data_IF_115789645629
#
_entry.id   IF_115789645629
#
_cell.length_a   1.000
_cell.length_b   1.000
_cell.length_c   1.000
_cell.angle_alpha   90.00
_cell.angle_beta   90.00
_cell.angle_gamma   90.00
#
_symmetry.space_group_name_H-M   'P 1'
#
loop_
_entity.id
_entity.type
_entity.pdbx_description
1 polymer ?
#
# COMPACT_ATOMS: atom_id res chain seq x y z
N UNK A 1 -10.56 17.82 14.38
CA UNK A 1 -9.16 18.86 14.35
C UNK A 1 -8.71 18.17 15.04
N UNK A 2 -7.38 17.73 14.44
CA UNK A 2 -6.08 16.45 14.67
C UNK A 2 -5.37 17.49 15.41
N UNK A 3 -4.39 17.60 16.31
CA UNK A 3 -3.51 18.50 16.86
C UNK A 3 -2.21 17.84 16.14
N UNK A 4 -2.28 16.89 15.37
CA UNK A 4 -0.73 16.42 14.74
C UNK A 4 -0.94 16.92 13.18
N UNK A 5 -2.43 16.73 12.98
CA UNK A 5 -2.73 16.84 11.84
C UNK A 5 -2.40 18.63 11.00
N UNK A 6 -2.66 19.21 11.89
CA UNK A 6 -2.29 20.85 12.12
C UNK A 6 -3.37 21.72 11.36
N UNK A 7 -3.87 21.32 10.50
CA UNK A 7 -4.96 21.69 9.50
C UNK A 7 -6.57 21.73 9.70
N UNK A 8 -6.97 22.79 9.92
CA UNK A 8 -8.78 23.25 9.84
C UNK A 8 -9.25 21.75 9.20
N UNK A 9 -10.55 22.31 9.96
CA UNK A 9 -11.38 21.13 9.37
C UNK A 9 -11.79 21.83 8.03
N UNK A 10 -11.63 21.78 6.60
CA UNK A 10 -12.26 21.91 5.65
C UNK A 10 -11.94 21.22 4.10
N UNK A 11 -12.17 21.73 2.93
CA UNK A 11 -12.45 20.89 1.87
C UNK A 11 -10.52 21.55 1.54
N UNK A 12 -9.61 20.21 1.01
CA UNK A 12 -8.49 20.25 0.46
C UNK A 12 -8.70 19.66 -0.78
N UNK A 13 -7.44 20.39 -1.71
CA UNK A 13 -6.71 19.54 -3.09
C UNK A 13 -5.89 18.53 -2.60
N UNK A 14 -5.82 17.57 -2.56
CA UNK A 14 -5.34 16.35 -2.20
C UNK A 14 -4.49 15.11 -3.62
N UNK A 15 -2.97 14.94 -3.60
CA UNK A 15 -2.42 14.18 -4.30
C UNK A 15 -2.18 12.73 -3.97
N UNK A 16 -2.66 11.67 -4.17
CA UNK A 16 -2.45 10.06 -3.61
C UNK A 16 -1.92 9.63 -4.70
N UNK A 17 -0.46 8.98 -4.50
CA UNK A 17 0.28 8.44 -5.12
C UNK A 17 0.41 6.87 -4.51
N UNK A 18 0.23 6.15 -5.64
CA UNK A 18 0.20 4.71 -4.68
C UNK A 18 1.26 4.05 -5.83
N UNK A 19 2.81 3.25 -5.25
CA UNK A 19 3.69 3.08 -5.82
C UNK A 19 4.66 2.12 -5.43
N UNK A 20 5.78 1.70 -5.45
CA UNK A 20 6.54 0.83 -4.64
C UNK A 20 7.61 1.17 -5.29
N UNK A 21 8.72 0.58 -5.03
CA UNK A 21 10.25 -0.13 -4.96
C UNK A 21 10.71 -0.33 -6.77
N UNK A 22 9.37 -0.20 -7.30
CA UNK A 22 9.69 -0.54 -8.71
C UNK A 22 10.32 -2.62 -8.86
N UNK A 23 10.48 -2.44 -9.93
CA UNK A 23 11.14 -3.71 -10.68
C UNK A 23 12.00 -4.11 -9.73
N UNK A 24 13.09 -2.81 -9.12
CA UNK A 24 14.26 -3.33 -8.47
C UNK A 24 13.98 -4.24 -6.99
N UNK A 25 12.29 -3.37 -6.51
CA UNK A 25 12.45 -4.30 -5.34
C UNK A 25 11.92 -5.51 -5.49
N UNK A 26 11.02 -6.01 -6.69
CA UNK A 26 11.01 -7.49 -7.14
C UNK A 26 12.08 -7.93 -7.30
N UNK A 27 13.19 -7.67 -8.03
CA UNK A 27 14.64 -8.51 -8.12
C UNK A 27 15.13 -8.78 -6.93
N UNK A 28 14.87 -7.99 -6.12
CA UNK A 28 15.75 -8.13 -4.68
C UNK A 28 14.75 -9.25 -4.03
N UNK A 29 13.38 -9.18 -3.96
CA UNK A 29 12.66 -10.18 -3.36
C UNK A 29 12.59 -11.57 -4.05
N UNK A 30 12.53 -11.45 -5.40
CA UNK A 30 12.94 -12.81 -6.27
C UNK A 30 14.11 -13.40 -6.03
N UNK A 31 14.98 -12.81 -6.04
CA UNK A 31 16.94 -13.09 -5.18
C UNK A 31 16.28 -13.94 -4.68
N UNK A 32 15.70 -13.50 -3.05
CA UNK A 32 16.47 -13.89 -1.85
C UNK A 32 15.32 -15.46 -1.49
N UNK A 33 14.10 -14.91 -1.97
CA UNK A 33 12.99 -16.05 -1.82
C UNK A 33 13.85 -17.17 -2.80
N UNK A 34 14.57 -17.21 -3.77
CA UNK A 34 14.95 -18.08 -4.64
C UNK A 34 15.80 -18.84 -3.55
N UNK A 35 16.62 -18.03 -3.18
CA UNK A 35 18.11 -17.89 -1.98
C UNK A 35 17.28 -19.10 -1.11
N UNK A 36 16.58 -18.51 -0.39
CA UNK A 36 15.98 -18.86 0.87
C UNK A 36 15.18 -20.43 0.37
N UNK A 37 14.58 -20.68 -0.75
CA UNK A 37 13.97 -22.02 -1.23
C UNK A 37 15.00 -23.22 -1.34
N UNK A 38 16.11 -22.25 -1.92
CA UNK A 38 17.67 -23.53 -1.96
C UNK A 38 17.62 -24.09 -0.54
N UNK A 39 18.30 -23.16 0.44
CA UNK A 39 18.25 -23.55 1.48
C UNK A 39 18.03 -24.64 2.23
N UNK A 40 16.51 -24.20 1.84
CA UNK A 40 15.73 -25.32 2.50
C UNK A 40 14.96 -25.83 1.51
N UNK A 41 15.41 -27.09 0.85
CA UNK A 41 15.27 -27.78 0.03
C UNK A 41 14.74 -28.95 0.83
N UNK A 42 14.70 -29.30 1.81
CA UNK A 42 13.94 -30.00 2.79
C UNK A 42 12.20 -29.73 2.99
N UNK A 43 11.55 -28.53 2.64
CA UNK A 43 10.60 -28.25 2.82
C UNK A 43 9.52 -29.05 1.63
N UNK A 44 8.38 -29.66 2.36
CA UNK A 44 7.76 -29.61 0.87
C UNK A 44 7.57 -28.92 0.34
N UNK A 45 7.13 -28.93 -1.18
CA UNK A 45 7.26 -28.40 -2.20
C UNK A 45 5.97 -26.80 -2.19
N UNK A 46 4.90 -27.15 -1.29
CA UNK A 46 3.64 -26.50 -1.25
C UNK A 46 4.20 -25.63 -0.02
N UNK A 47 4.98 -25.45 0.20
CA UNK A 47 5.34 -24.54 1.41
C UNK A 47 6.58 -23.94 1.35
N UNK A 48 7.23 -24.09 -0.05
CA UNK A 48 8.26 -23.53 -0.67
C UNK A 48 8.13 -21.91 -0.72
N UNK A 49 7.04 -21.62 -0.87
CA UNK A 49 6.75 -20.01 -0.75
C UNK A 49 6.81 -19.07 0.98
N UNK A 50 6.77 -20.35 1.60
CA UNK A 50 6.92 -20.40 2.91
C UNK A 50 8.37 -20.33 3.60
N UNK A 51 9.85 -20.26 2.93
CA UNK A 51 11.04 -20.38 3.22
C UNK A 51 11.42 -19.30 3.41
N UNK A 52 12.62 -19.54 4.42
CA UNK A 52 12.89 -18.38 5.11
C UNK A 52 14.07 -18.40 5.17
N UNK A 53 15.09 -16.68 5.23
CA UNK A 53 16.69 -17.05 6.06
C UNK A 53 16.43 -16.55 7.50
N UNK A 54 17.70 -17.21 7.82
CA UNK A 54 17.39 -16.80 9.81
C UNK A 54 18.25 -15.47 9.44
N UNK A 55 17.70 -14.59 9.99
CA UNK A 55 18.34 -12.83 10.69
C UNK A 55 19.64 -12.95 10.87
N UNK A 56 20.48 -13.75 11.51
CA UNK A 56 21.74 -13.76 12.13
C UNK A 56 22.34 -14.43 10.82
N UNK A 57 21.80 -15.38 9.74
CA UNK A 57 23.10 -15.28 8.88
C UNK A 57 23.25 -14.43 7.94
N UNK A 58 24.23 -14.47 7.44
CA UNK A 58 24.90 -14.00 6.17
C UNK A 58 23.76 -13.29 5.48
N UNK A 59 23.36 -14.30 4.82
CA UNK A 59 22.25 -13.73 3.81
C UNK A 59 20.82 -13.10 4.41
N UNK A 60 20.72 -13.94 5.24
CA UNK A 60 19.57 -12.67 5.93
C UNK A 60 19.85 -11.53 6.50
N UNK A 61 21.23 -11.28 6.96
CA UNK A 61 21.60 -9.66 7.18
C UNK A 61 21.64 -8.63 5.75
N UNK A 62 21.94 -9.86 4.92
CA UNK A 62 22.28 -8.91 3.00
C UNK A 62 20.71 -8.76 2.87
N UNK A 63 19.72 -9.85 2.99
CA UNK A 63 18.63 -9.33 2.77
C UNK A 63 17.44 -8.67 3.35
N UNK A 64 18.39 -8.49 4.75
CA UNK A 64 17.75 -7.18 5.48
C UNK A 64 17.90 -5.75 5.17
N UNK A 65 19.38 -5.76 4.58
CA UNK A 65 20.23 -4.59 4.21
C UNK A 65 19.32 -4.20 2.76
N UNK A 66 19.24 -5.12 2.15
CA UNK A 66 18.74 -4.72 0.74
C UNK A 66 17.19 -4.37 0.21
N UNK A 67 16.66 -5.11 1.28
CA UNK A 67 15.02 -4.52 1.99
C UNK A 67 15.35 -3.16 2.50
N UNK A 68 15.83 -2.79 3.11
CA UNK A 68 16.15 -1.40 3.78
C UNK A 68 16.03 -0.52 2.56
N UNK A 69 16.86 -0.70 1.72
CA UNK A 69 17.19 -0.46 0.25
C UNK A 69 16.42 0.13 -0.52
N UNK A 70 15.13 -0.98 -0.31
CA UNK A 70 14.26 -1.02 -1.31
C UNK A 70 12.93 -0.27 -0.85
N UNK A 71 13.00 -0.07 0.41
CA UNK A 71 12.22 1.07 1.10
C UNK A 71 12.11 2.04 0.78
N UNK A 72 13.70 2.91 1.09
CA UNK A 72 14.33 4.12 0.42
C UNK A 72 14.00 4.42 -0.81
N UNK A 73 14.18 3.60 -1.81
CA UNK A 73 13.94 3.71 -3.22
C UNK A 73 12.41 3.88 -3.22
N UNK A 74 11.80 3.10 -2.87
CA UNK A 74 10.73 3.57 -3.01
C UNK A 74 9.81 4.74 -2.49
N UNK A 75 10.54 4.92 -1.27
CA UNK A 75 10.31 6.67 -0.26
C UNK A 75 10.44 8.20 -1.41
N UNK A 76 11.94 7.67 -2.22
CA UNK A 76 12.17 8.62 -2.91
C UNK A 76 11.59 8.39 -3.99
N UNK A 77 11.08 7.36 -4.79
CA UNK A 77 10.37 7.27 -5.80
C UNK A 77 9.15 8.10 -5.73
N UNK A 78 8.07 8.16 -4.38
CA UNK A 78 7.40 8.49 -3.82
C UNK A 78 7.39 10.50 -4.05
N UNK A 79 8.68 10.62 -2.85
CA UNK A 79 9.40 12.03 -3.52
C UNK A 79 9.02 12.81 -4.57
N UNK A 80 9.67 12.11 -5.71
CA UNK A 80 10.23 12.95 -7.26
C UNK A 80 8.64 12.92 -7.65
N UNK A 81 7.65 11.58 -7.55
CA UNK A 81 6.21 12.05 -8.28
C UNK A 81 5.78 13.11 -7.56
N UNK A 82 5.72 13.64 -5.94
CA UNK A 82 5.01 14.70 -5.64
C UNK A 82 5.54 15.78 -5.35
N UNK A 83 7.00 16.15 -5.44
CA UNK A 83 7.41 17.41 -5.62
C UNK A 83 7.56 17.35 -7.23
N UNK A 84 7.45 16.65 -8.73
CA UNK A 84 7.07 16.84 -10.24
C UNK A 84 5.52 17.76 -10.03
N UNK A 85 4.82 16.71 -9.30
CA UNK A 85 3.54 16.91 -9.31
C UNK A 85 2.81 18.78 -9.16
N UNK A 86 3.51 18.81 -7.68
CA UNK A 86 3.74 19.86 -6.73
C UNK A 86 4.01 21.13 -7.45
N UNK A 87 5.41 21.17 -8.59
CA UNK A 87 5.97 22.22 -9.07
C UNK A 87 5.25 22.53 -10.17
N UNK A 88 4.94 21.64 -10.98
CA UNK A 88 4.03 21.83 -11.96
C UNK A 88 2.75 22.55 -11.77
N UNK A 89 2.21 21.87 -10.76
CA UNK A 89 0.76 22.90 -10.25
C UNK A 89 0.99 24.05 -9.31
N UNK A 90 2.23 24.81 -8.89
CA UNK A 90 2.95 25.58 -8.37
C UNK A 90 2.29 26.07 -6.97
N UNK A 91 1.72 24.57 -6.27
CA UNK A 91 1.21 25.20 -5.19
C UNK A 91 2.40 24.48 -3.93
N UNK A 92 1.39 24.88 -2.47
CA UNK A 92 2.66 24.72 -1.49
C UNK A 92 1.65 22.93 -1.35
N UNK A 93 2.91 22.48 -0.07
CA UNK A 93 2.54 21.00 0.54
C UNK A 93 1.60 21.69 1.67
N UNK A 94 1.03 21.35 2.14
CA UNK A 94 0.22 21.61 4.19
C UNK A 94 0.43 20.69 4.87
N UNK A 95 0.33 19.50 4.26
CA UNK A 95 0.67 17.96 4.87
C UNK A 95 1.18 17.07 3.91
N UNK A 96 2.10 15.85 4.44
CA UNK A 96 2.43 15.24 3.56
C UNK A 96 2.05 13.64 4.40
N UNK A 97 1.66 12.82 3.90
CA UNK A 97 1.68 11.32 4.79
C UNK A 97 2.11 10.45 3.75
N UNK A 98 2.98 9.73 4.34
CA UNK A 98 3.92 8.09 3.46
C UNK A 98 3.72 7.10 5.14
N UNK A 99 3.13 6.01 4.24
CA UNK A 99 2.43 4.85 4.20
C UNK A 99 3.73 3.65 3.42
N UNK A 100 4.18 2.88 4.53
CA UNK A 100 4.81 1.38 3.58
C UNK A 100 3.83 0.13 4.18
N UNK A 101 3.42 -0.58 3.24
CA UNK A 101 2.48 -1.81 3.48
C UNK A 101 2.83 -2.68 2.79
N UNK A 102 3.95 -3.29 2.33
CA UNK A 102 5.02 -3.99 1.85
C UNK A 102 6.52 -4.23 2.62
N UNK A 103 6.43 -4.67 3.77
CA UNK A 103 7.88 -3.81 4.63
C UNK A 103 7.50 -4.73 5.77
N UNK A 104 9.11 -4.97 6.35
CA UNK A 104 9.49 -5.50 7.73
C UNK A 104 9.92 -4.31 8.68
N UNK A 105 9.95 -4.67 10.00
CA UNK A 105 10.33 -3.55 11.20
C UNK A 105 10.91 -4.63 12.14
N UNK A 106 12.01 -3.80 12.93
CA UNK A 106 12.09 -3.93 14.05
C UNK A 106 11.73 -3.38 15.15
N UNK A 107 10.84 -3.70 15.76
CA UNK A 107 9.74 -3.83 16.96
C UNK A 107 10.01 -4.22 18.18
N UNK A 108 9.26 -3.74 19.27
CA UNK A 108 9.12 -4.14 20.68
C UNK A 108 8.12 -4.55 20.78
N UNK A 109 7.62 -6.02 21.46
CA UNK A 109 6.34 -6.60 21.28
C UNK A 109 6.56 -7.20 22.79
N UNK A 110 5.70 -7.07 23.69
CA UNK A 110 5.64 -7.53 25.14
C UNK A 110 6.86 -7.48 25.42
N UNK A 111 7.89 -6.74 25.71
CA UNK A 111 9.63 -6.46 26.20
C UNK A 111 10.51 -7.36 25.31
N UNK A 112 10.04 -7.63 24.17
CA UNK A 112 11.00 -8.34 23.24
C UNK A 112 10.97 -7.86 21.75
N UNK A 113 12.14 -7.97 21.28
CA UNK A 113 12.58 -7.11 19.96
C UNK A 113 12.33 -8.36 18.87
N UNK A 114 11.47 -7.96 18.31
CA UNK A 114 10.75 -9.20 16.93
C UNK A 114 11.17 -8.28 15.44
N UNK A 115 10.93 -9.07 14.60
CA UNK A 115 10.62 -8.23 13.26
C UNK A 115 9.34 -8.66 12.31
N UNK A 116 8.88 -7.55 12.69
CA UNK A 116 6.94 -7.46 12.42
C UNK A 116 6.65 -7.42 10.61
N UNK A 117 6.73 -8.73 10.20
CA UNK A 117 6.38 -8.46 8.80
C UNK A 117 4.76 -8.06 8.59
N UNK A 118 4.72 -7.14 7.83
CA UNK A 118 3.43 -6.87 6.96
C UNK A 118 3.75 -7.02 5.42
N UNK A 119 2.43 -7.52 4.67
CA UNK A 119 2.19 -7.56 3.27
C UNK A 119 0.39 -7.19 3.27
N UNK A 120 0.16 -5.92 2.57
CA UNK A 120 -0.58 -5.72 2.68
C UNK A 120 -1.18 -5.38 3.90
N UNK A 121 -0.17 -4.56 4.96
CA UNK A 121 -0.65 -4.16 6.28
C UNK A 121 -0.18 -2.85 6.45
N UNK A 122 -0.38 -2.10 7.35
CA UNK A 122 0.23 -0.67 7.75
C UNK A 122 0.58 -0.42 9.45
N UNK A 123 1.32 -0.41 9.32
CA UNK A 123 1.79 0.54 10.93
C UNK A 123 0.58 1.27 11.61
N UNK A 124 0.18 0.84 12.59
CA UNK A 124 -1.27 2.07 13.40
C UNK A 124 -0.71 1.82 14.81
N UNK A 125 0.51 2.59 15.41
CA UNK A 125 0.11 2.79 16.84
C UNK A 125 -0.19 3.62 17.09
N UNK A 126 -0.58 3.59 18.36
CA UNK A 126 -1.28 4.67 18.92
C UNK A 126 -0.55 6.20 18.53
N UNK A 127 -1.93 6.84 17.81
CA UNK A 127 -1.90 8.41 16.75
C UNK A 127 -0.69 8.55 15.78
N UNK A 128 -0.09 7.55 15.30
CA UNK A 128 0.30 7.55 14.17
C UNK A 128 -0.81 7.60 12.67
N UNK A 129 -0.37 9.00 12.03
CA UNK A 129 -1.23 8.89 10.77
C UNK A 129 -0.86 8.65 9.57
N UNK A 130 -2.15 7.65 9.21
CA UNK A 130 -1.58 7.27 7.76
C UNK A 130 -2.84 6.89 6.94
N UNK A 131 -3.05 6.67 5.55
CA UNK A 131 -3.77 6.45 4.84
C UNK A 131 -4.65 5.00 4.24
N UNK A 132 -5.54 4.89 4.20
CA UNK A 132 -5.85 3.45 3.68
C UNK A 132 -6.97 3.61 2.25
N UNK A 133 -6.31 4.01 1.16
CA UNK A 133 -6.50 3.95 -0.15
C UNK A 133 -7.50 2.51 -0.54
N UNK A 134 -8.66 3.64 -0.81
CA UNK A 134 -10.01 2.65 -1.93
C UNK A 134 -9.63 1.82 -3.34
N UNK A 135 -10.10 2.42 -4.43
CA UNK A 135 -10.08 2.22 -5.09
C UNK A 135 -9.87 3.44 -6.46
N UNK A 136 -9.81 3.43 -7.68
CA UNK A 136 -10.00 4.59 -8.69
C UNK A 136 -11.13 5.36 -8.28
N UNK A 137 -12.00 4.78 -7.91
CA UNK A 137 -14.11 5.50 -7.93
C UNK A 137 -14.51 5.18 -6.37
N UNK A 138 -13.59 4.76 -5.77
CA UNK A 138 -13.86 4.54 -4.04
C UNK A 138 -12.87 5.72 -3.08
N UNK A 139 -13.69 6.02 -1.81
CA UNK A 139 -12.95 6.97 -1.28
C UNK A 139 -12.01 6.02 -0.77
N UNK A 140 -10.64 7.07 -0.17
CA UNK A 140 -9.77 6.48 0.52
C UNK A 140 -9.65 7.30 2.05
N UNK A 141 -9.21 6.80 3.07
CA UNK A 141 -9.10 7.18 4.34
C UNK A 141 -7.99 7.56 5.17
N UNK A 142 -7.69 9.18 5.32
CA UNK A 142 -6.67 9.64 6.46
C UNK A 142 -6.93 8.84 7.62
N UNK A 143 -6.15 8.08 7.91
CA UNK A 143 -6.52 7.55 9.68
C UNK A 143 -5.44 8.33 10.70
N UNK A 144 -6.26 7.69 12.66
CA UNK A 144 -5.58 7.38 13.02
C UNK A 144 -5.28 6.04 13.80
N UNK A 145 -3.80 5.42 13.41
CA UNK A 145 -3.49 4.40 14.42
C UNK A 145 -4.08 4.47 15.86
N UNK A 146 -5.05 3.37 16.63
CA UNK A 146 -5.21 3.34 17.89
C UNK A 146 -4.09 2.75 19.25
N UNK A 147 -3.11 2.02 18.34
CA UNK A 147 -2.28 1.08 18.92
C UNK A 147 -2.24 -0.14 19.51
N UNK A 148 -3.68 -0.69 18.93
CA UNK A 148 -4.42 -2.05 19.10
C UNK A 148 -2.99 -3.40 19.27
N UNK A 149 -2.85 -3.68 20.54
CA UNK A 149 -1.52 -4.48 20.20
C UNK A 149 -1.99 -5.82 19.71
N UNK A 150 -3.10 -6.72 19.92
CA UNK A 150 -3.24 -8.21 19.01
C UNK A 150 -2.91 -7.97 18.01
N UNK A 151 -3.27 -6.59 17.00
CA UNK A 151 -2.61 -6.60 15.90
C UNK A 151 -1.04 -6.59 15.88
N UNK A 152 -0.43 -6.40 16.65
CA UNK A 152 0.89 -5.73 16.42
C UNK A 152 0.77 -4.58 15.79
N UNK A 153 0.26 -3.65 16.77
CA UNK A 153 -0.24 -2.44 16.02
C UNK A 153 -0.34 -2.07 14.67
N UNK A 154 -1.04 -3.11 13.79
CA UNK A 154 -1.03 -2.88 12.19
C UNK A 154 -2.67 -2.60 12.07
N UNK A 155 -2.80 -1.86 10.89
CA UNK A 155 -3.88 -2.01 10.45
C UNK A 155 -3.63 -2.40 8.31
N UNK A 156 -4.73 -2.41 7.85
CA UNK A 156 -4.94 -2.43 6.47
C UNK A 156 -4.51 -1.73 6.03
N UNK A 157 -4.11 -1.98 4.47
CA UNK A 157 -3.63 -0.73 4.07
C UNK A 157 -4.56 -0.53 2.63
N UNK A 158 -5.83 -1.11 2.46
CA UNK A 158 -6.60 -0.44 1.31
C UNK A 158 -7.73 -1.61 1.00
N UNK A 159 -8.43 -1.44 0.49
CA UNK A 159 -9.79 -2.50 -0.09
C UNK A 159 -9.43 -3.61 0.06
N UNK A 160 -8.11 -4.20 -0.97
CA UNK A 160 -8.17 -5.41 -1.17
C UNK A 160 -8.87 -6.21 -2.47
N UNK A 161 -7.95 -7.00 -3.31
CA UNK A 161 -8.62 -7.06 -4.35
C UNK A 161 -9.49 -8.45 -4.19
N UNK A 162 -10.66 -8.71 -4.37
CA UNK A 162 -12.04 -9.90 -4.67
C UNK A 162 -11.70 -11.18 -5.86
N UNK A 163 -10.79 -10.61 -6.78
CA UNK A 163 -10.21 -11.07 -7.81
C UNK A 163 -8.81 -11.02 -8.29
N UNK A 164 -8.59 -12.40 -9.20
CA UNK A 164 -7.16 -12.00 -9.86
C UNK A 164 -6.95 -10.80 -10.96
N UNK A 165 -5.88 -9.88 -11.16
CA UNK A 165 -5.90 -9.51 -12.23
C UNK A 165 -6.06 -10.42 -13.65
N UNK A 166 -5.54 -11.52 -13.53
CA UNK A 166 -6.27 -12.38 -14.77
C UNK A 166 -7.74 -12.70 -15.12
N UNK A 167 -8.56 -13.04 -14.02
CA UNK A 167 -10.31 -12.88 -13.86
C UNK A 167 -10.38 -11.87 -14.23
N UNK A 168 -9.95 -10.41 -13.76
CA UNK A 168 -10.67 -9.19 -13.56
C UNK A 168 -10.95 -8.74 -15.82
N UNK A 169 -9.62 -8.91 -16.59
CA UNK A 169 -9.25 -8.67 -17.68
C UNK A 169 -10.12 -9.65 -18.42
N UNK A 170 -11.17 -10.76 -18.00
CA UNK A 170 -11.68 -11.84 -18.42
C UNK A 170 -13.20 -11.20 -18.18
N UNK A 171 -13.38 -10.58 -16.64
CA UNK A 171 -14.96 -10.43 -16.51
C UNK A 171 -15.49 -9.05 -16.75
N UNK A 172 -14.65 -8.26 -16.47
CA UNK A 172 -14.96 -6.75 -16.76
C UNK A 172 -14.62 -6.14 -18.42
N UNK A 173 -15.45 -4.71 -18.78
CA UNK A 173 -15.03 -3.99 -20.08
C UNK A 173 -14.95 -2.81 -19.64
N UNK A 174 -14.75 -2.07 -20.48
CA UNK A 174 -14.25 -0.78 -20.78
C UNK A 174 -15.42 0.07 -20.20
N UNK A 175 -16.77 -0.33 -21.61
CA UNK A 175 -18.18 0.31 -21.27
C UNK A 175 -18.66 0.61 -19.55
N UNK A 176 -18.42 -1.31 -18.97
CA UNK A 176 -19.01 -1.33 -17.81
C UNK A 176 -18.24 -0.43 -17.04
N UNK A 177 -17.04 -0.22 -16.55
CA UNK A 177 -16.05 0.79 -15.80
C UNK A 177 -16.31 2.45 -16.22
N UNK A 178 -16.47 2.42 -17.42
CA UNK A 178 -16.28 3.92 -17.76
C UNK A 178 -17.97 4.86 -17.18
N UNK A 179 -18.75 3.86 -17.30
CA UNK A 179 -20.22 4.16 -16.69
C UNK A 179 -20.30 4.33 -15.19
N UNK A 180 -19.57 3.83 -14.25
CA UNK A 180 -19.37 3.97 -12.98
C UNK A 180 -18.11 5.10 -12.91
N UNK A 181 -17.53 4.97 -13.44
CA UNK A 181 -16.41 6.56 -12.86
C UNK A 181 -17.18 7.53 -13.82
N UNK A 182 -18.18 7.57 -14.43
CA UNK A 182 -18.89 9.28 -14.89
C UNK A 182 -20.41 8.99 -14.14
N UNK A 183 -20.87 7.74 -13.51
CA UNK A 183 -21.88 8.38 -12.17
C UNK A 183 -20.81 8.78 -11.24
N UNK A 184 -19.92 8.68 -10.93
CA UNK A 184 -18.73 9.21 -9.82
C UNK A 184 -17.98 10.03 -9.91
N UNK A 185 -17.99 10.91 -10.93
CA UNK A 185 -17.40 12.31 -11.52
C UNK A 185 -16.02 11.80 -11.41
N UNK A 186 -15.72 10.77 -11.66
CA UNK A 186 -14.05 10.33 -11.80
C UNK A 186 -13.80 10.53 -13.41
N UNK A 187 -12.53 11.49 -13.66
CA UNK A 187 -11.78 11.20 -15.19
C UNK A 187 -10.30 10.43 -15.06
N UNK A 188 -10.68 9.16 -15.54
CA UNK A 188 -9.69 8.77 -15.99
C UNK A 188 -8.44 8.80 -16.94
N UNK A 189 -7.38 8.75 -17.20
CA UNK A 189 -6.39 9.45 -17.70
C UNK A 189 -5.84 7.96 -18.63
N UNK A 190 -5.26 6.98 -17.31
CA UNK A 190 -5.20 6.04 -18.05
C UNK A 190 -5.42 4.91 -16.83
N UNK A 191 -5.53 3.71 -17.49
CA UNK A 191 -5.29 2.78 -16.55
C UNK A 191 -5.75 1.29 -17.09
N UNK A 192 -5.99 0.06 -16.43
CA UNK A 192 -6.47 -1.15 -16.68
C UNK A 192 -7.53 -1.72 -16.40
N UNK A 193 -7.91 -2.59 -16.78
CA UNK A 193 -9.21 -3.13 -16.31
C UNK A 193 -9.11 -4.39 -15.21
N UNK A 194 -7.67 -4.58 -14.87
CA UNK A 194 -7.59 -5.37 -13.86
C UNK A 194 -7.46 -4.81 -12.41
N UNK A 195 -7.99 -3.38 -12.97
CA UNK A 195 -8.03 -2.24 -11.70
C UNK A 195 -9.39 -1.52 -11.52
N UNK A 196 -10.02 -1.78 -12.28
CA UNK A 196 -11.03 -0.97 -11.93
C UNK A 196 -11.61 -1.38 -10.68
N UNK A 197 -12.83 -0.75 -10.15
CA UNK A 197 -13.23 -0.06 -8.58
C UNK A 197 -13.98 -1.83 -8.42
N UNK A 198 -14.48 -2.38 -9.40
CA UNK A 198 -15.30 -3.86 -9.00
C UNK A 198 -14.53 -5.10 -9.02
N UNK A 199 -13.08 -4.77 -9.00
CA UNK A 199 -12.16 -5.96 -9.09
C UNK A 199 -11.60 -6.05 -7.06
N UNK A 200 -12.20 -5.02 -6.61
CA UNK A 200 -12.02 -4.47 -4.70
C UNK A 200 -13.12 -4.51 -4.24
N UNK A 201 -12.80 -4.85 -2.64
CA UNK A 201 -13.72 -5.01 -1.93
C UNK A 201 -14.34 -3.66 -1.56
N UNK A 202 -15.69 -3.74 -0.84
CA UNK A 202 -16.07 -2.07 -0.18
C UNK A 202 -15.25 -1.76 0.72
N UNK A 203 -14.41 -0.64 0.82
CA UNK A 203 -13.81 0.40 1.47
C UNK A 203 -14.79 0.38 3.08
N UNK A 204 -15.92 0.63 2.70
CA UNK A 204 -16.49 0.83 3.82
C UNK A 204 -16.59 -0.58 4.82
N UNK A 205 -16.95 -1.53 4.34
CA UNK A 205 -16.91 -3.07 4.77
C UNK A 205 -15.37 -3.11 5.68
N UNK A 206 -14.30 -3.02 4.87
CA UNK A 206 -12.98 -2.89 5.66
C UNK A 206 -12.95 -1.68 6.35
N UNK A 207 -13.36 -0.68 6.62
CA UNK A 207 -12.99 0.41 7.79
C UNK A 207 -13.80 -0.52 8.81
N UNK A 208 -15.21 -0.54 8.27
CA UNK A 208 -16.10 -1.13 9.53
C UNK A 208 -15.69 -2.45 10.30
N UNK A 209 -14.67 -3.42 9.87
CA UNK A 209 -13.90 -4.62 10.04
C UNK A 209 -12.94 -4.24 11.23
N UNK A 210 -12.13 -2.86 11.03
CA UNK A 210 -10.58 -2.35 11.82
C UNK A 210 -11.16 -1.19 12.60
N UNK A 211 -12.32 -0.88 12.91
CA UNK A 211 -12.64 -0.09 13.80
C UNK A 211 -12.06 0.43 15.61
N UNK A 212 -11.04 -1.13 16.01
CA UNK A 212 -10.36 -1.30 16.86
C UNK A 212 -9.24 -0.55 16.51
N UNK A 213 -8.51 -0.54 15.31
CA UNK A 213 -7.18 -0.62 15.12
C UNK A 213 -6.98 0.71 14.56
N UNK A 214 -8.02 1.77 13.80
CA UNK A 214 -7.64 2.69 13.40
C UNK A 214 -9.33 3.46 13.36
N UNK A 215 -8.96 5.10 13.67
CA UNK A 215 -9.79 5.99 13.41
C UNK A 215 -9.81 7.04 12.34
N UNK A 216 -11.19 6.99 11.46
CA UNK A 216 -10.62 7.79 9.92
C UNK A 216 -11.05 9.60 10.66
N UNK A 217 -10.04 10.14 10.05
CA UNK A 217 -9.88 11.45 10.74
C UNK A 217 -10.37 12.62 9.11
N UNK A 218 -10.02 11.82 7.94
CA UNK A 218 -10.49 12.92 6.91
C UNK A 218 -10.62 11.35 5.96
N UNK A 219 -11.57 12.11 4.81
CA UNK A 219 -11.62 11.31 3.33
C UNK A 219 -11.32 11.54 2.23
N UNK A 220 -10.80 11.12 1.17
CA UNK A 220 -10.30 11.30 0.18
C UNK A 220 -11.04 10.79 -0.84
N UNK A 221 -11.66 11.84 -1.75
CA UNK A 221 -12.93 11.40 -3.34
C UNK A 221 -11.69 11.46 -4.55
N UNK A 222 -11.68 10.75 -4.71
CA UNK A 222 -10.67 10.72 -6.35
C UNK A 222 -11.78 11.20 -7.43
N UNK A 223 -10.93 12.35 -8.38
CA UNK A 223 -11.39 13.32 -8.88
C UNK A 223 -10.96 12.76 -10.33
N UNK A 224 -9.64 13.03 -10.19
CA UNK A 224 -8.53 12.08 -11.47
C UNK A 224 -7.76 11.16 -11.14
N UNK A 225 -7.35 10.31 -12.08
CA UNK A 225 -6.78 8.79 -11.89
C UNK A 225 -5.86 9.10 -13.22
N UNK A 226 -4.68 8.57 -12.57
CA UNK A 226 -3.98 7.72 -13.33
C UNK A 226 -3.28 6.88 -13.10
N UNK A 227 -3.05 6.04 -13.95
CA UNK A 227 -2.47 4.49 -13.85
C UNK A 227 -1.84 3.96 -14.87
N UNK A 228 -0.99 3.12 -14.53
CA UNK A 228 -0.25 2.33 -15.26
C UNK A 228 -1.03 1.39 -16.87
N UNK A 229 -1.05 2.14 -17.90
CA UNK A 229 -1.68 1.49 -18.73
C UNK A 229 -2.19 -0.04 -18.89
N UNK A 230 -3.01 -0.66 -19.18
CA UNK A 230 -3.33 -1.90 -18.83
C UNK A 230 -2.66 -2.79 -19.99
N UNK A 231 -1.43 -2.35 -20.79
CA UNK A 231 -0.57 -3.79 -21.57
C UNK A 231 0.63 -3.40 -20.90
N UNK A 232 0.70 -2.75 -20.09
CA UNK A 232 2.24 -2.85 -18.67
C UNK A 232 2.29 -3.99 -18.20
N UNK A 233 3.00 -4.97 -17.64
CA UNK A 233 3.34 -5.92 -16.45
C UNK A 233 3.25 -4.77 -15.51
N UNK A 234 2.05 -5.65 -14.33
CA UNK A 234 2.58 -5.19 -13.10
C UNK A 234 4.16 -5.99 -12.86
N UNK A 235 4.60 -4.48 -11.73
CA UNK A 235 6.00 -4.88 -11.30
C UNK A 235 6.10 -5.43 -10.03
N UNK A 236 5.11 -5.37 -9.73
CA UNK A 236 4.19 -6.32 -8.22
C UNK A 236 4.35 -7.63 -8.39
#
# INVERSE_FOLDING_TARGET
HDQRIGLPVGEYLALLSHSGSRRAGNEVASYYSKLARKLHGELPKELGQLAWLDADSPEGREYWAAMQLMGRYAAANHELIHRYIRENLGVEVLLDIENHHNFAWREVHNGREVIVHRKGATPANLGDIGIIPGSMATPGFVVRGLGEPTSLHSASHGAGRVMSRKQAKKTFHWPDAQRLLDERGVTLISGGLDEVPMVYKDIHEVMAAQRDLVEPLARFDPKLVKMAPGHERPED
#
